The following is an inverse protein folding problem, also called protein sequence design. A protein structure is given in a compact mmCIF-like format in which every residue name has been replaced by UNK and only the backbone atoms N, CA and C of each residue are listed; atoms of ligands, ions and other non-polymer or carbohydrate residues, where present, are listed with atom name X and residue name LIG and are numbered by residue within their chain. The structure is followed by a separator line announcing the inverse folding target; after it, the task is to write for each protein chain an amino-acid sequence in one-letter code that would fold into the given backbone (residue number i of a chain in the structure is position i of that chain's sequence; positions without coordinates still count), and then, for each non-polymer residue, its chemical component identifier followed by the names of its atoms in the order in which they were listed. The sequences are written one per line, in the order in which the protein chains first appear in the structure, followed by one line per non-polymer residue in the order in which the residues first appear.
data_IF_834029424784
#
_entry.id   IF_834029424784
#
_cell.length_a   1.000
_cell.length_b   1.000
_cell.length_c   1.000
_cell.angle_alpha   90.00
_cell.angle_beta   90.00
_cell.angle_gamma   90.00
#
_symmetry.space_group_name_H-M   'P 1'
#
loop_
_entity.id
_entity.type
_entity.pdbx_description
1 polymer ?
#
# COMPACT_ATOMS: atom_id res chain seq x y z
N UNK A 1 14.35 21.70 -3.60
CA UNK A 1 13.49 20.61 -3.29
C UNK A 1 13.36 21.06 -1.22
N UNK A 2 11.79 21.22 -0.94
CA UNK A 2 10.96 21.22 -0.28
C UNK A 2 11.80 20.19 0.90
N UNK A 3 12.12 20.73 1.89
CA UNK A 3 12.26 19.28 2.91
C UNK A 3 10.97 18.86 3.88
N UNK A 4 10.01 19.92 3.56
CA UNK A 4 8.55 19.04 3.91
C UNK A 4 7.92 18.33 2.84
N UNK A 5 8.18 18.44 1.98
CA UNK A 5 7.58 17.46 0.85
C UNK A 5 8.50 15.94 0.64
N UNK A 6 9.81 15.83 1.46
CA UNK A 6 10.81 15.34 1.65
C UNK A 6 9.89 14.25 2.75
N UNK A 7 9.69 14.89 3.81
CA UNK A 7 8.78 14.22 5.00
C UNK A 7 7.68 13.96 4.72
N UNK A 8 6.75 14.63 4.18
CA UNK A 8 5.18 13.93 3.54
C UNK A 8 5.67 13.04 2.58
N UNK A 9 6.56 12.87 1.65
CA UNK A 9 6.38 11.35 0.47
C UNK A 9 6.79 10.22 1.96
N UNK A 10 8.30 10.38 2.42
CA UNK A 10 7.59 9.62 3.54
C UNK A 10 6.88 9.17 4.62
N UNK A 11 6.08 10.07 4.78
CA UNK A 11 5.20 9.74 5.75
C UNK A 11 3.72 9.03 5.05
N UNK A 12 3.52 8.91 3.99
CA UNK A 12 2.27 8.86 3.18
C UNK A 12 2.99 7.48 2.59
N UNK A 13 4.47 7.06 1.72
CA UNK A 13 4.72 6.05 1.74
C UNK A 13 4.70 4.87 2.94
N UNK A 14 4.61 5.36 4.23
CA UNK A 14 5.07 4.23 5.51
C UNK A 14 2.86 4.07 5.70
N UNK A 15 2.29 5.18 5.56
CA UNK A 15 1.06 4.86 5.21
C UNK A 15 0.69 3.86 4.39
N UNK A 16 1.06 3.83 3.36
CA UNK A 16 0.33 3.15 1.93
C UNK A 16 1.35 1.57 2.94
N UNK A 17 1.95 1.01 3.22
CA UNK A 17 2.68 0.27 3.67
C UNK A 17 2.28 -0.49 4.84
N UNK A 18 1.35 0.56 6.08
CA UNK A 18 0.86 -0.23 6.48
C UNK A 18 -0.91 -0.92 6.23
N UNK A 19 -1.20 -0.12 4.95
CA UNK A 19 -2.35 -0.12 4.59
C UNK A 19 -2.50 -1.88 4.23
N UNK A 20 -1.16 -1.84 2.73
CA UNK A 20 -1.03 -3.18 2.20
C UNK A 20 -0.53 -3.98 3.56
N UNK A 21 0.19 -3.54 4.37
CA UNK A 21 0.27 -5.07 5.67
C UNK A 21 -1.16 -5.14 6.03
N UNK A 22 -2.23 -5.07 6.49
CA UNK A 22 -3.50 -4.58 7.00
C UNK A 22 -4.05 -5.49 5.91
N UNK A 23 -4.37 -5.76 4.64
CA UNK A 23 -5.17 -6.50 3.52
C UNK A 23 -4.15 -7.51 3.63
N UNK A 24 -3.16 -7.52 3.52
CA UNK A 24 -2.66 -8.98 3.79
C UNK A 24 -2.91 -9.78 5.13
N UNK A 25 -3.49 -9.22 6.24
CA UNK A 25 -3.59 -10.28 7.60
C UNK A 25 -5.33 -10.18 7.13
N UNK A 26 -5.59 -8.98 6.70
CA UNK A 26 -7.35 -9.51 6.63
C UNK A 26 -7.53 -10.65 5.44
N UNK A 27 -6.70 -10.38 4.58
CA UNK A 27 -6.90 -12.16 3.90
C UNK A 27 -6.75 -13.38 4.09
N UNK A 28 -5.27 -13.35 5.18
CA UNK A 28 -4.80 -14.67 5.50
C UNK A 28 -6.03 -15.02 6.67
N UNK A 29 -6.83 -13.93 7.49
CA UNK A 29 -7.47 -14.24 8.45
C UNK A 29 -9.24 -15.14 7.37
N UNK A 30 -9.23 -14.27 6.28
CA UNK A 30 -10.44 -14.45 5.37
C UNK A 30 -10.20 -16.05 4.94
N UNK A 31 -9.58 -16.47 4.62
CA UNK A 31 -8.72 -17.52 3.98
C UNK A 31 -8.97 -18.46 5.60
N UNK A 32 -8.34 -18.13 6.08
CA UNK A 32 -8.21 -19.09 7.81
C UNK A 32 -9.93 -19.35 7.81
N UNK A 33 -10.78 -18.91 7.78
CA UNK A 33 -12.23 -18.51 7.96
C UNK A 33 -12.99 -19.77 6.98
N UNK A 34 -12.29 -19.64 5.93
CA UNK A 34 -13.21 -20.13 4.57
C UNK A 34 -14.18 -18.85 3.87
N UNK A 35 -13.96 -17.50 4.50
CA UNK A 35 -14.51 -16.53 3.80
C UNK A 35 -14.53 -16.04 2.61
N UNK A 36 -14.35 -16.80 1.31
CA UNK A 36 -14.13 -17.24 -0.23
C UNK A 36 -14.56 -15.47 -1.05
N UNK A 37 -15.77 -15.25 -0.04
CA UNK A 37 -16.54 -13.93 -1.07
C UNK A 37 -15.62 -12.74 -0.29
N UNK A 38 -15.00 -12.55 0.74
CA UNK A 38 -14.56 -11.66 1.56
C UNK A 38 -13.22 -11.25 1.09
N UNK A 39 -12.80 -12.73 0.68
CA UNK A 39 -11.11 -13.08 -0.23
C UNK A 39 -10.74 -11.99 -1.29
N UNK A 40 -12.43 -12.14 -2.01
CA UNK A 40 -12.23 -11.58 -3.75
C UNK A 40 -12.13 -10.16 -3.65
N UNK A 41 -12.96 -9.62 -2.35
CA UNK A 41 -12.60 -8.22 -2.10
C UNK A 41 -11.77 -7.84 -1.70
N UNK A 42 -11.14 -8.25 -0.89
CA UNK A 42 -9.97 -8.21 0.00
C UNK A 42 -8.91 -8.16 -1.19
N UNK A 43 -8.64 -8.50 -2.34
CA UNK A 43 -7.51 -8.83 -2.89
C UNK A 43 -8.11 -7.44 -3.90
N UNK A 44 -8.83 -7.22 -4.08
CA UNK A 44 -9.30 -5.63 -5.27
C UNK A 44 -8.58 -4.91 -4.12
N UNK A 45 -8.99 -4.49 -3.17
CA UNK A 45 -8.41 -3.63 -2.31
C UNK A 45 -6.94 -3.74 -2.11
N UNK A 46 -6.35 -4.65 -1.57
CA UNK A 46 -4.88 -5.02 -1.43
C UNK A 46 -4.27 -4.37 -2.93
N UNK A 47 -5.13 -4.61 -4.06
CA UNK A 47 -4.22 -3.97 -5.60
C UNK A 47 -4.70 -2.63 -5.26
N UNK A 48 -5.05 -2.01 -5.42
CA UNK A 48 -5.75 -0.42 -4.96
C UNK A 48 -4.44 -0.22 -4.26
N UNK A 49 -3.91 -0.81 -3.16
CA UNK A 49 -3.20 -0.24 -1.77
C UNK A 49 -2.16 -0.40 -2.87
N UNK A 50 -1.34 -1.54 -3.57
CA UNK A 50 -0.03 -1.70 -3.87
C UNK A 50 0.29 -0.47 -4.89
N UNK A 51 -0.76 0.08 -5.67
CA UNK A 51 -0.68 0.83 -6.72
C UNK A 51 -0.06 2.47 -6.00
N UNK A 52 -0.62 2.81 -4.85
CA UNK A 52 -0.97 3.42 -3.93
C UNK A 52 0.66 3.77 -3.38
N UNK A 53 1.00 2.56 -2.73
CA UNK A 53 2.02 2.28 -2.56
C UNK A 53 3.58 2.78 -3.61
N UNK A 54 3.56 1.79 -4.91
CA UNK A 54 3.92 2.22 -6.23
C UNK A 54 4.27 3.98 -6.14
N UNK A 55 3.24 4.28 -6.25
CA UNK A 55 3.08 6.08 -6.82
C UNK A 55 3.79 6.64 -5.44
N UNK A 56 4.16 6.10 -4.55
CA UNK A 56 5.16 6.74 -3.59
C UNK A 56 6.19 6.63 -3.64
N UNK A 57 6.99 6.14 -4.92
CA UNK A 57 8.53 5.46 -5.34
C UNK A 57 8.24 6.16 -6.80
N UNK A 58 7.02 6.57 -7.72
CA UNK A 58 7.38 7.26 -9.06
C UNK A 58 8.04 8.63 -8.44
N UNK A 59 7.68 8.88 -7.91
CA UNK A 59 8.05 10.41 -7.70
C UNK A 59 9.28 10.27 -6.98
N UNK A 60 10.20 9.30 -6.63
CA UNK A 60 11.19 9.72 -5.93
C UNK A 60 12.93 9.11 -7.64
N UNK A 61 12.15 8.54 -8.68
CA UNK A 61 12.96 8.28 -9.92
C UNK A 61 13.44 9.69 -10.52
N UNK A 62 13.05 11.17 -10.02
CA UNK A 62 13.53 12.13 -10.44
C UNK A 62 14.69 12.75 -10.32
N UNK A 63 15.74 11.79 -9.50
CA UNK A 63 17.17 12.27 -8.82
C UNK A 63 18.41 11.02 -8.76
N UNK A 64 17.93 10.54 -10.25
CA UNK A 64 19.39 9.99 -10.80
C UNK A 64 19.43 10.72 -12.42
N UNK A 65 20.08 11.88 -12.85
CA UNK A 65 20.98 12.38 -13.75
C UNK A 65 22.05 13.14 -13.15
#
# INVERSE_FOLDING_TARGET
MDQAEGLRSIFKRQQCIQQVRHYHKQIREAVAHGKIQQVSQLLNLLEAAQRQLEATYDKSSIWVH
#
